data_IF_413273047855
#
_entry.id   IF_413273047855
#
_cell.length_a   1.000
_cell.length_b   1.000
_cell.length_c   1.000
_cell.angle_alpha   90.00
_cell.angle_beta   90.00
_cell.angle_gamma   90.00
#
_symmetry.space_group_name_H-M   'P 1'
#
loop_
_entity.id
_entity.type
_entity.pdbx_description
1 polymer ?
#
# COMPACT_ATOMS: atom_id res chain seq x y z
N UNK A 1 0.68 13.67 -30.57
CA UNK A 1 1.04 13.62 -28.80
C UNK A 1 0.02 12.92 -28.49
N UNK A 2 0.90 11.55 -28.66
CA UNK A 2 -0.01 10.31 -27.08
C UNK A 2 -0.38 10.87 -26.27
N UNK A 3 -1.59 11.27 -25.95
CA UNK A 3 -1.86 11.61 -24.26
C UNK A 3 -1.62 10.73 -23.39
N UNK A 4 -0.60 11.08 -22.55
CA UNK A 4 0.11 9.76 -21.60
C UNK A 4 -1.42 9.90 -20.45
N UNK A 5 -1.38 8.29 -20.79
CA UNK A 5 -2.42 7.97 -19.46
C UNK A 5 -2.50 8.00 -17.81
N UNK A 6 -0.95 8.01 -18.16
CA UNK A 6 -1.13 8.33 -16.52
C UNK A 6 -1.16 9.75 -15.63
N UNK A 7 -1.55 9.44 -14.49
CA UNK A 7 -2.36 11.21 -13.86
C UNK A 7 -1.03 11.58 -13.24
N UNK A 8 -0.01 10.37 -12.83
CA UNK A 8 1.39 11.05 -11.96
C UNK A 8 2.76 9.99 -12.59
N UNK A 9 3.07 10.81 -12.92
CA UNK A 9 4.32 10.09 -13.46
C UNK A 9 5.59 10.81 -12.40
N UNK A 10 6.21 9.66 -11.52
CA UNK A 10 7.87 10.26 -11.16
C UNK A 10 8.91 9.70 -11.86
N UNK A 11 9.81 10.65 -12.28
CA UNK A 11 10.77 9.88 -13.41
C UNK A 11 12.45 10.26 -13.16
N UNK A 12 13.01 9.12 -12.55
CA UNK A 12 14.51 9.52 -12.29
C UNK A 12 14.43 10.28 -11.03
N UNK A 13 13.52 10.12 -10.03
CA UNK A 13 13.91 11.07 -8.83
C UNK A 13 14.70 10.16 -7.70
N UNK A 14 15.31 11.12 -6.84
CA UNK A 14 16.40 10.70 -5.70
C UNK A 14 16.26 11.68 -5.16
N UNK A 15 16.74 10.88 -3.60
CA UNK A 15 16.50 12.11 -2.29
C UNK A 15 18.03 11.53 -1.31
N UNK A 16 18.06 12.52 -0.98
CA UNK A 16 19.53 12.84 0.02
C UNK A 16 18.96 13.13 1.17
N UNK A 17 19.66 13.12 2.65
CA UNK A 17 19.33 13.43 4.03
C UNK A 17 21.22 13.59 4.55
N UNK A 18 21.49 14.89 4.18
CA UNK A 18 22.86 14.69 4.32
C UNK A 18 23.78 13.71 3.63
N UNK A 19 24.43 13.01 3.86
CA UNK A 19 25.08 12.51 2.84
C UNK A 19 24.39 10.50 2.67
N UNK A 20 22.96 10.94 3.44
CA UNK A 20 22.31 9.93 3.10
C UNK A 20 21.45 9.58 1.96
N UNK A 21 21.86 8.61 1.10
CA UNK A 21 20.70 8.17 0.32
C UNK A 21 19.34 7.46 0.28
N UNK A 22 18.02 8.59 0.46
CA UNK A 22 16.87 7.77 0.96
C UNK A 22 16.21 7.21 -0.48
N UNK A 23 15.87 7.87 -1.19
CA UNK A 23 16.11 6.94 -2.54
C UNK A 23 16.47 7.29 -3.61
N UNK A 24 16.75 6.73 -4.45
CA UNK A 24 17.79 6.37 -5.59
C UNK A 24 17.04 6.21 -6.81
N UNK A 25 17.21 7.30 -7.67
CA UNK A 25 16.41 6.89 -9.22
C UNK A 25 15.08 5.93 -9.36
N UNK A 26 14.32 6.69 -8.14
CA UNK A 26 12.38 6.10 -8.56
C UNK A 26 11.64 6.87 -10.16
N UNK A 27 10.89 5.25 -10.48
CA UNK A 27 9.92 5.69 -11.34
C UNK A 27 8.89 5.03 -11.03
N UNK A 28 8.01 5.44 -10.85
CA UNK A 28 6.63 5.52 -10.25
C UNK A 28 5.52 5.70 -11.86
N UNK A 29 4.73 5.14 -11.79
CA UNK A 29 3.96 5.49 -13.32
C UNK A 29 2.07 5.28 -12.65
N UNK A 30 1.25 5.93 -12.40
CA UNK A 30 0.01 5.60 -12.00
C UNK A 30 -1.16 6.25 -12.82
N UNK A 31 -2.30 5.20 -13.47
CA UNK A 31 -2.87 5.84 -14.30
C UNK A 31 -4.06 6.58 -13.62
N UNK A 32 -5.06 7.07 -14.23
CA UNK A 32 -6.17 7.19 -14.01
C UNK A 32 -7.21 6.74 -13.31
N UNK A 33 -7.83 6.94 -12.16
CA UNK A 33 -8.61 6.03 -11.19
C UNK A 33 -7.82 4.29 -10.86
N UNK A 34 -6.49 4.52 -10.97
CA UNK A 34 -5.86 3.10 -10.45
C UNK A 34 -5.35 3.26 -8.60
N UNK A 35 -5.69 2.57 -8.28
CA UNK A 35 -5.89 2.71 -6.73
C UNK A 35 -3.92 1.93 -6.26
N UNK A 36 -2.83 2.96 -6.38
CA UNK A 36 -1.72 1.98 -6.46
C UNK A 36 -1.08 2.58 -4.78
N UNK A 37 -0.14 0.93 -4.66
CA UNK A 37 -0.09 0.88 -3.41
C UNK A 37 1.89 0.74 -2.82
N UNK A 38 2.65 1.84 -2.55
CA UNK A 38 3.82 1.65 -2.36
C UNK A 38 4.15 1.13 -0.88
N UNK A 39 4.47 -0.25 -1.34
CA UNK A 39 5.16 -1.14 0.06
C UNK A 39 6.46 -1.43 0.30
N UNK A 40 6.80 -1.83 1.46
CA UNK A 40 8.07 -2.06 1.70
C UNK A 40 8.08 -1.73 3.19
N UNK A 41 9.40 -2.68 3.76
CA UNK A 41 10.04 -2.33 5.14
C UNK A 41 9.71 -0.75 6.06
N UNK A 42 10.12 -0.61 7.32
CA UNK A 42 10.20 0.37 7.29
C UNK A 42 11.18 1.34 7.51
N UNK A 43 11.43 2.44 6.91
CA UNK A 43 13.11 3.24 6.50
C UNK A 43 13.23 2.91 5.20
N UNK A 44 12.50 2.63 4.70
CA UNK A 44 12.83 2.41 2.84
C UNK A 44 12.48 3.56 1.54
N UNK A 45 11.58 4.33 2.61
CA UNK A 45 11.73 6.08 1.39
C UNK A 45 10.47 6.03 1.23
N UNK A 46 9.31 5.27 1.49
CA UNK A 46 8.28 4.94 0.93
C UNK A 46 6.91 6.49 1.42
N UNK A 47 7.35 7.18 2.54
CA UNK A 47 6.73 8.86 3.21
C UNK A 47 7.63 9.39 2.34
N UNK A 48 8.81 9.28 2.04
CA UNK A 48 9.79 10.21 1.47
C UNK A 48 9.04 10.33 0.02
N UNK A 49 8.69 9.74 -0.55
CA UNK A 49 8.48 9.67 -1.93
C UNK A 49 7.13 9.94 -1.80
N UNK A 50 6.38 9.85 -0.95
CA UNK A 50 4.56 10.18 -1.18
C UNK A 50 4.93 12.02 -0.84
N UNK A 51 5.56 12.31 0.21
CA UNK A 51 5.95 13.61 0.23
C UNK A 51 6.54 14.41 -0.69
N UNK A 52 7.24 13.94 -1.52
CA UNK A 52 7.94 14.94 -2.79
C UNK A 52 6.98 14.65 -3.83
N UNK A 53 5.59 13.87 -4.16
CA UNK A 53 4.91 13.86 -4.80
C UNK A 53 3.83 14.90 -4.71
N UNK A 54 3.54 15.16 -2.75
CA UNK A 54 2.75 16.12 -2.39
C UNK A 54 3.54 17.41 -2.70
N UNK A 55 4.32 17.60 -2.42
CA UNK A 55 5.55 18.67 -3.09
C UNK A 55 5.93 19.46 -1.57
N UNK A 56 5.84 18.53 -0.20
CA UNK A 56 6.38 18.91 1.14
C UNK A 56 7.20 18.59 1.15
N UNK A 57 8.36 17.54 0.75
CA UNK A 57 9.50 17.36 0.42
C UNK A 57 9.93 17.27 -0.82
N UNK A 58 11.17 17.87 -1.60
CA UNK A 58 11.50 18.61 -2.69
C UNK A 58 12.88 17.15 -2.76
N UNK A 59 12.53 16.78 -4.01
CA UNK A 59 13.87 16.25 -4.27
C UNK A 59 14.84 16.76 -5.01
N UNK A 60 15.83 15.66 -5.05
CA UNK A 60 17.28 16.25 -5.29
C UNK A 60 17.67 16.02 -6.76
N UNK A 61 16.84 15.10 -7.33
CA UNK A 61 16.90 14.93 -8.84
C UNK A 61 15.43 14.48 -9.50
N UNK A 62 15.65 14.57 -11.09
CA UNK A 62 14.76 13.96 -11.40
C UNK A 62 13.56 14.78 -12.18
N UNK A 63 11.92 14.24 -12.24
CA UNK A 63 10.87 15.22 -12.41
C UNK A 63 9.90 14.72 -12.30
N UNK A 64 8.55 15.28 -11.83
CA UNK A 64 7.28 14.68 -10.99
C UNK A 64 5.97 15.77 -11.80
N UNK A 65 5.33 14.53 -12.82
CA UNK A 65 4.81 15.26 -13.54
C UNK A 65 3.13 15.09 -12.98
N UNK A 66 1.51 15.45 -13.34
CA UNK A 66 0.80 15.55 -13.25
C UNK A 66 0.05 15.95 -14.59
N UNK A 67 -0.22 14.39 -15.13
CA UNK A 67 -0.48 14.11 -16.41
C UNK A 67 0.21 15.41 -17.64
N UNK A 68 0.02 16.17 -18.10
CA UNK A 68 1.04 16.87 -18.84
C UNK A 68 1.93 17.69 -18.25
N UNK A 69 1.64 18.03 -16.65
CA UNK A 69 1.70 19.53 -16.28
C UNK A 69 3.42 19.52 -15.40
N UNK A 70 4.24 19.75 -15.16
CA UNK A 70 5.58 19.13 -14.52
C UNK A 70 4.95 20.25 -13.35
N UNK A 71 5.07 19.13 -12.20
CA UNK A 71 4.87 19.81 -10.95
C UNK A 71 6.50 20.11 -10.07
N UNK A 72 7.49 19.50 -10.21
CA UNK A 72 8.52 19.28 -10.17
C UNK A 72 9.49 19.05 -11.26
N UNK A 73 11.11 19.62 -11.58
CA UNK A 73 12.11 19.31 -12.35
C UNK A 73 13.52 20.07 -11.58
N UNK A 74 14.07 18.74 -11.26
CA UNK A 74 15.78 19.43 -11.19
C UNK A 74 16.56 20.26 -12.05
N UNK A 75 16.22 19.78 -13.60
CA UNK A 75 16.68 20.57 -14.20
C UNK A 75 16.50 21.52 -14.73
N UNK A 76 15.27 22.00 -14.55
CA UNK A 76 14.50 23.29 -15.02
C UNK A 76 14.29 24.21 -13.75
N UNK A 77 15.06 23.53 -12.54
CA UNK A 77 14.91 24.35 -11.34
C UNK A 77 13.13 24.68 -10.62
N UNK A 78 11.95 23.73 -11.56
CA UNK A 78 10.96 23.79 -10.97
C UNK A 78 10.66 23.24 -9.86
N UNK A 79 9.70 23.86 -9.12
CA UNK A 79 8.72 23.44 -7.97
C UNK A 79 7.56 23.64 -7.27
N UNK A 80 6.86 23.25 -7.80
CA UNK A 80 5.09 24.10 -7.36
C UNK A 80 4.94 23.50 -6.16
N UNK A 81 4.40 24.43 -5.19
CA UNK A 81 3.92 24.30 -3.57
C UNK A 81 2.72 23.52 -3.83
N UNK A 82 2.64 22.36 -2.76
CA UNK A 82 1.48 21.74 -2.03
C UNK A 82 0.53 22.23 -2.56
N UNK A 83 -0.15 23.19 -2.53
CA UNK A 83 -1.87 23.96 -2.17
C UNK A 83 -1.85 24.08 -3.82
N UNK A 84 -0.68 24.04 -5.00
CA UNK A 84 -0.98 24.12 -6.32
C UNK A 84 -1.35 23.09 -6.92
N UNK A 85 -0.81 21.94 -6.42
CA UNK A 85 -0.68 20.21 -6.79
C UNK A 85 -2.08 20.04 -7.02
N UNK A 86 -3.21 20.44 -6.50
CA UNK A 86 -4.31 19.60 -6.68
C UNK A 86 -4.61 18.88 -6.03
N UNK A 87 -3.94 17.95 -5.00
CA UNK A 87 -3.84 16.72 -4.29
C UNK A 87 -4.74 16.60 -2.84
N UNK A 88 -4.93 15.55 -2.77
CA UNK A 88 -5.87 15.60 -1.30
C UNK A 88 -4.37 14.51 -0.86
N UNK A 89 -4.45 15.18 0.82
CA UNK A 89 -3.49 14.30 1.28
C UNK A 89 -3.84 13.51 2.71
N UNK A 90 -3.84 12.24 3.35
CA UNK A 90 -4.33 11.71 4.44
C UNK A 90 -2.93 11.53 5.28
N UNK A 91 -3.10 11.64 6.54
CA UNK A 91 -1.58 11.68 7.22
C UNK A 91 -1.55 10.66 8.53
N UNK A 92 -0.50 9.99 8.37
CA UNK A 92 -0.62 8.96 9.40
C UNK A 92 -1.10 9.02 10.73
N UNK A 93 -1.27 10.20 11.20
CA UNK A 93 -1.75 11.15 12.38
C UNK A 93 -3.19 11.30 12.50
N UNK A 94 -3.74 11.03 11.44
CA UNK A 94 -5.34 11.97 10.61
C UNK A 94 -4.76 13.55 10.62
N UNK A 95 -3.86 14.11 11.41
CA UNK A 95 -3.66 15.54 11.23
C UNK A 95 -4.95 16.43 11.57
N UNK A 96 -5.93 16.02 12.48
CA UNK A 96 -7.24 17.00 12.90
C UNK A 96 -7.02 17.82 13.76
N UNK A 97 -7.44 19.27 12.99
CA UNK A 97 -7.29 20.43 14.09
C UNK A 97 -8.27 20.36 15.68
N UNK A 98 -7.93 20.16 16.56
CA UNK A 98 -8.44 20.08 17.83
C UNK A 98 -9.51 20.96 18.13
N UNK A 99 -8.83 22.01 17.56
CA UNK A 99 -9.66 23.38 18.10
C UNK A 99 -10.83 23.62 17.44
N UNK A 100 -11.44 23.02 16.36
CA UNK A 100 -12.15 22.87 15.04
C UNK A 100 -13.17 21.85 15.07
N UNK A 101 -14.10 21.76 15.29
CA UNK A 101 -15.44 20.67 14.64
C UNK A 101 -14.95 19.99 13.85
N UNK A 102 -16.12 18.94 13.46
CA UNK A 102 -15.85 18.33 12.34
C UNK A 102 -16.04 18.83 11.16
N UNK A 103 -17.21 19.66 10.96
CA UNK A 103 -17.46 20.83 9.97
C UNK A 103 -16.35 21.53 9.60
N UNK A 104 -15.78 21.72 10.39
CA UNK A 104 -14.98 22.91 10.51
C UNK A 104 -13.66 22.67 9.78
N UNK A 105 -13.25 21.37 10.00
CA UNK A 105 -12.21 20.53 9.75
C UNK A 105 -12.34 20.34 7.90
N UNK A 106 -13.21 19.81 7.61
CA UNK A 106 -13.62 19.30 6.63
C UNK A 106 -13.55 20.92 5.60
N UNK A 107 -13.96 21.62 6.10
CA UNK A 107 -14.52 23.40 5.64
C UNK A 107 -13.02 23.91 5.27
N UNK A 108 -12.23 23.72 5.88
CA UNK A 108 -10.96 24.63 6.13
C UNK A 108 -10.31 24.31 4.93
N UNK A 109 -9.96 23.79 4.01
CA UNK A 109 -9.58 23.45 2.86
C UNK A 109 -10.08 24.22 1.64
N UNK A 110 -11.05 24.25 1.49
CA UNK A 110 -12.19 25.26 0.93
C UNK A 110 -11.88 26.60 1.50
N UNK A 111 -11.73 26.97 2.28
CA UNK A 111 -11.72 28.09 3.11
C UNK A 111 -10.95 28.68 2.37
N UNK A 112 -9.56 27.89 2.73
CA UNK A 112 -8.12 28.48 2.68
C UNK A 112 -8.05 28.89 0.80
N UNK A 113 -8.55 27.88 0.25
CA UNK A 113 -8.21 28.35 -1.27
C UNK A 113 -9.44 29.32 -1.77
N UNK A 114 -10.16 30.07 -0.64
CA UNK A 114 -11.30 30.83 -1.64
C UNK A 114 -12.57 30.33 -1.70
N UNK A 115 -12.93 29.11 -2.03
CA UNK A 115 -13.57 28.14 -2.61
C UNK A 115 -14.47 28.21 -2.16
N UNK A 116 -15.55 29.18 -1.61
CA UNK A 116 -16.78 29.09 -0.86
C UNK A 116 -17.86 29.20 -1.10
N UNK A 117 -18.02 29.20 -2.79
CA UNK A 117 -19.57 28.89 -3.35
C UNK A 117 -19.76 27.23 -2.59
N UNK A 118 -21.10 27.31 -2.35
CA UNK A 118 -21.75 26.32 -1.87
C UNK A 118 -21.06 25.61 -0.83
N UNK A 119 -20.09 26.23 0.07
CA UNK A 119 -19.72 25.37 0.90
C UNK A 119 -20.43 24.55 1.64
N UNK A 120 -21.44 24.97 2.11
CA UNK A 120 -21.85 24.06 2.91
C UNK A 120 -22.45 22.68 2.54
N UNK A 121 -23.11 22.91 1.19
CA UNK A 121 -23.23 21.50 0.31
C UNK A 121 -22.54 20.43 0.34
N UNK A 122 -21.30 21.07 0.05
CA UNK A 122 -19.84 20.58 -0.45
C UNK A 122 -19.32 19.52 0.86
N UNK A 123 -19.90 20.31 2.12
CA UNK A 123 -19.14 19.83 3.04
C UNK A 123 -19.93 18.56 3.75
N UNK A 124 -21.26 18.62 3.26
CA UNK A 124 -22.22 17.72 3.83
C UNK A 124 -22.24 16.65 2.80
N UNK A 125 -22.09 16.87 1.90
CA UNK A 125 -21.74 15.74 0.57
C UNK A 125 -20.90 15.21 1.14
N UNK A 126 -19.16 15.22 1.15
CA UNK A 126 -17.81 15.35 1.83
C UNK A 126 -18.24 14.04 3.35
N UNK A 127 -19.34 14.91 4.18
CA UNK A 127 -19.65 13.96 5.75
C UNK A 127 -20.32 12.76 4.53
N UNK A 128 -21.43 13.19 4.33
CA UNK A 128 -22.24 11.97 3.93
C UNK A 128 -21.56 10.81 3.53
N UNK A 129 -20.84 11.50 2.16
CA UNK A 129 -19.75 9.91 1.23
C UNK A 129 -18.98 9.10 2.47
N UNK A 130 -18.79 9.64 3.66
CA UNK A 130 -18.32 8.96 4.71
C UNK A 130 -18.81 8.81 6.44
N UNK A 131 -20.05 8.78 5.51
CA UNK A 131 -21.02 8.50 7.12
C UNK A 131 -20.74 9.10 8.38
N UNK A 132 -20.56 10.17 8.16
CA UNK A 132 -20.69 11.53 9.35
C UNK A 132 -21.36 12.09 9.32
N UNK A 133 -22.83 12.22 8.84
CA UNK A 133 -23.53 13.25 8.81
C UNK A 133 -24.02 13.59 10.42
N UNK A 134 -24.03 12.90 11.22
CA UNK A 134 -24.81 13.15 12.51
C UNK A 134 -23.56 13.58 13.49
N UNK A 135 -22.69 13.99 12.85
CA UNK A 135 -21.03 14.09 13.54
C UNK A 135 -20.74 15.87 13.71
N UNK A 136 -21.40 16.22 12.46
CA UNK A 136 -20.87 17.59 12.08
C UNK A 136 -20.09 18.61 12.87
N UNK A 137 -20.63 18.70 14.18
CA UNK A 137 -20.54 19.96 15.35
C UNK A 137 -19.89 18.96 16.53
N UNK A 138 -19.37 17.77 16.47
CA UNK A 138 -18.52 17.17 17.64
C UNK A 138 -17.38 17.46 16.77
N UNK A 139 -15.99 17.49 18.42
CA UNK A 139 -14.80 17.77 18.13
C UNK A 139 -13.97 16.54 17.86
N UNK A 140 -13.08 16.65 17.79
CA UNK A 140 -11.75 15.22 17.68
C UNK A 140 -12.07 14.59 18.64
N UNK A 141 -11.58 15.16 19.58
CA UNK A 141 -11.58 14.16 21.27
C UNK A 141 -12.81 13.74 21.53
N UNK A 142 -13.58 13.80 20.70
CA UNK A 142 -15.11 13.01 21.28
C UNK A 142 -15.41 12.22 19.99
N UNK A 143 -14.71 12.01 19.32
CA UNK A 143 -14.74 10.48 18.49
C UNK A 143 -13.75 8.85 18.38
N UNK A 144 -14.34 8.80 17.70
CA UNK A 144 -13.76 7.27 17.75
C UNK A 144 -12.00 7.33 16.97
N UNK A 145 -11.03 6.36 17.33
CA UNK A 145 -10.30 6.38 15.95
C UNK A 145 -10.56 6.58 14.55
N UNK A 146 -11.70 5.40 14.15
CA UNK A 146 -12.09 5.22 13.02
C UNK A 146 -12.97 6.64 12.79
N UNK A 147 -13.88 7.36 13.69
CA UNK A 147 -14.19 8.59 13.04
C UNK A 147 -13.30 9.52 12.78
N UNK A 148 -12.34 10.03 13.71
CA UNK A 148 -11.46 10.83 13.27
C UNK A 148 -10.68 10.49 11.89
N UNK A 149 -10.90 9.04 11.78
CA UNK A 149 -9.68 8.63 10.17
C UNK A 149 -11.25 9.45 8.99
N UNK A 150 -12.22 8.79 9.24
CA UNK A 150 -13.48 9.00 8.11
C UNK A 150 -13.54 10.76 8.17
N UNK A 151 -13.11 11.51 9.64
CA UNK A 151 -13.16 13.27 8.94
C UNK A 151 -11.33 13.42 8.30
N UNK A 152 -10.92 12.83 8.50
CA UNK A 152 -9.54 13.18 7.61
C UNK A 152 -9.49 12.59 6.08
N UNK A 153 -10.59 11.58 5.67
CA UNK A 153 -10.63 11.43 4.32
C UNK A 153 -12.13 12.31 3.82
N UNK A 154 -12.91 12.90 4.71
CA UNK A 154 -13.83 13.70 4.21
C UNK A 154 -12.98 15.61 3.57
N UNK A 155 -12.47 15.53 4.94
CA UNK A 155 -10.95 16.72 4.47
C UNK A 155 -10.33 16.46 3.39
N UNK A 156 -9.64 15.48 2.62
CA UNK A 156 -9.26 15.45 1.41
C UNK A 156 -10.27 15.02 0.34
N UNK A 157 -11.43 14.54 0.35
CA UNK A 157 -12.02 14.58 -0.87
C UNK A 157 -12.99 15.20 -1.30
N UNK A 158 -13.30 16.63 0.05
CA UNK A 158 -13.98 17.86 -0.02
C UNK A 158 -13.78 18.50 -1.52
N UNK A 159 -12.41 18.78 -1.58
CA UNK A 159 -11.54 19.71 -2.45
C UNK A 159 -11.57 19.10 -3.87
N UNK A 160 -12.35 17.81 -4.07
CA UNK A 160 -12.55 17.08 -5.30
C UNK A 160 -11.12 16.98 -5.82
N UNK A 161 -10.38 16.31 -5.54
CA UNK A 161 -8.54 16.08 -5.73
C UNK A 161 -9.09 15.15 -6.73
N UNK A 162 -8.01 15.33 -8.48
CA UNK A 162 -7.74 14.20 -9.10
C UNK A 162 -6.81 12.99 -8.53
N UNK A 163 -5.85 13.12 -7.44
CA UNK A 163 -5.44 11.57 -6.59
C UNK A 163 -5.23 12.32 -5.04
N UNK A 164 -5.67 11.41 -4.28
CA UNK A 164 -5.44 11.21 -2.69
C UNK A 164 -4.00 10.42 -2.75
N UNK A 165 -3.45 11.10 -1.97
CA UNK A 165 -2.22 10.36 -1.13
C UNK A 165 -2.38 9.93 0.37
N UNK A 166 -2.49 8.78 0.63
CA UNK A 166 -2.10 8.24 2.16
C UNK A 166 -1.43 7.89 2.68
N UNK A 167 -0.46 8.27 3.77
CA UNK A 167 0.58 8.07 4.25
C UNK A 167 0.15 7.15 5.67
N UNK A 168 0.67 5.87 5.59
CA UNK A 168 0.08 4.76 6.58
C UNK A 168 -1.30 5.12 7.30
N UNK A 169 -2.33 5.21 6.77
CA UNK A 169 -3.85 5.83 7.11
C UNK A 169 -4.32 5.20 8.18
N UNK A 170 -4.47 3.80 8.37
CA UNK A 170 -4.78 2.48 9.11
C UNK A 170 -3.88 2.22 10.06
N UNK A 171 -2.69 2.83 10.08
CA UNK A 171 -1.41 2.69 11.38
C UNK A 171 -2.23 2.44 12.67
N UNK A 172 -2.33 3.67 12.95
CA UNK A 172 -3.34 4.12 14.04
C UNK A 172 -4.06 3.12 14.88
N UNK A 173 -5.26 2.62 13.67
CA UNK A 173 -6.16 1.10 14.17
C UNK A 173 -5.78 -0.15 15.07
N UNK A 174 -7.06 -0.41 16.07
CA UNK A 174 -6.53 -2.04 16.12
C UNK A 174 -6.90 -2.64 15.06
N UNK A 175 -6.59 -3.96 14.67
CA UNK A 175 -6.83 -4.99 13.84
C UNK A 175 -8.43 -5.16 13.09
N UNK A 176 -9.04 -4.79 14.29
CA UNK A 176 -10.54 -5.26 13.66
C UNK A 176 -11.56 -4.15 12.91
N UNK A 177 -11.00 -2.97 13.34
CA UNK A 177 -11.40 -1.40 13.20
C UNK A 177 -10.55 -1.60 11.32
N UNK A 178 -9.00 -1.80 11.67
CA UNK A 178 -8.45 -1.71 10.32
C UNK A 178 -9.13 -2.63 8.88
N UNK A 179 -9.23 -3.68 9.96
CA UNK A 179 -10.01 -4.78 8.28
C UNK A 179 -11.34 -3.58 8.04
N UNK A 180 -12.20 -3.39 8.95
CA UNK A 180 -13.30 -2.90 8.25
C UNK A 180 -13.39 -1.17 7.78
N UNK A 181 -12.30 -0.71 8.29
CA UNK A 181 -11.94 0.68 6.84
C UNK A 181 -11.15 0.33 6.05
N UNK A 182 -10.09 -0.66 5.77
CA UNK A 182 -9.39 -1.18 4.42
C UNK A 182 -10.65 -1.40 4.00
N UNK A 183 -11.97 -1.80 4.08
CA UNK A 183 -12.85 -2.26 3.19
C UNK A 183 -13.16 -0.95 2.82
N UNK A 184 -14.34 -0.22 3.33
CA UNK A 184 -14.75 0.95 3.38
C UNK A 184 -13.67 1.73 2.92
N UNK A 185 -12.29 2.30 2.81
CA UNK A 185 -11.42 3.30 2.05
C UNK A 185 -11.52 2.59 0.58
N UNK A 186 -11.23 1.46 0.31
CA UNK A 186 -11.88 0.71 -1.40
C UNK A 186 -12.47 1.17 -1.72
N UNK A 187 -14.02 0.88 -1.20
CA UNK A 187 -15.18 1.24 -1.67
C UNK A 187 -15.45 2.63 -1.86
N UNK A 188 -14.67 3.40 -1.05
CA UNK A 188 -15.14 4.98 -1.34
C UNK A 188 -14.06 5.52 -2.18
N UNK A 189 -13.15 5.19 -2.45
CA UNK A 189 -12.05 5.23 -3.56
C UNK A 189 -12.73 4.92 -5.14
N UNK A 190 -13.04 3.76 -4.54
CA UNK A 190 -13.65 3.09 -6.20
C UNK A 190 -14.96 3.67 -6.75
N UNK A 191 -15.79 4.03 -5.54
CA UNK A 191 -17.77 4.81 -5.57
C UNK A 191 -16.52 6.43 -6.00
N UNK A 192 -16.23 6.31 -5.92
CA UNK A 192 -15.83 8.34 -6.33
C UNK A 192 -14.87 8.48 -7.70
N UNK A 193 -14.16 7.30 -8.26
CA UNK A 193 -13.67 6.92 -8.89
C UNK A 193 -12.24 7.98 -8.69
N UNK A 194 -11.82 8.07 -7.74
CA UNK A 194 -10.40 8.64 -7.77
C UNK A 194 -9.46 8.08 -7.65
N UNK A 195 -7.98 8.31 -8.10
CA UNK A 195 -6.78 7.85 -8.43
C UNK A 195 -6.44 8.21 -6.43
N UNK A 196 -5.68 7.04 -6.43
CA UNK A 196 -4.98 6.60 -5.32
C UNK A 196 -3.67 6.30 -5.25
N UNK A 197 -2.90 7.04 -4.21
CA UNK A 197 -1.96 6.30 -4.23
C UNK A 197 -1.10 6.10 -2.54
N UNK A 198 -1.12 5.07 -1.84
CA UNK A 198 -1.63 4.50 -0.25
C UNK A 198 0.09 3.68 -0.07
N UNK A 199 -0.09 4.46 1.13
CA UNK A 199 1.80 3.85 1.20
C UNK A 199 1.05 3.17 2.85
N UNK A 200 2.19 1.93 2.88
CA UNK A 200 2.11 0.75 3.89
C UNK A 200 2.86 0.20 4.21
N UNK A 201 3.01 -0.42 4.94
CA UNK A 201 4.29 -1.77 5.73
C UNK A 201 3.28 -3.15 5.77
N UNK A 202 2.00 -3.07 5.38
CA UNK A 202 1.41 -3.99 5.97
C UNK A 202 0.55 -4.83 4.20
N UNK A 203 1.38 -5.94 4.31
CA UNK A 203 0.77 -6.81 2.79
C UNK A 203 -0.43 -7.44 2.81
N UNK A 204 -1.44 -7.33 3.61
CA UNK A 204 -2.85 -7.33 3.50
C UNK A 204 -3.49 -6.62 2.81
N UNK A 205 -3.18 -5.18 3.46
CA UNK A 205 -3.78 -3.63 3.01
C UNK A 205 -2.96 -3.52 1.43
N UNK A 206 -2.07 -3.79 1.39
CA UNK A 206 -1.23 -3.47 -0.28
C UNK A 206 -2.49 -4.68 -1.14
N UNK A 207 -2.31 -6.18 -0.97
CA UNK A 207 -2.57 -6.96 -1.56
C UNK A 207 -3.93 -7.05 -2.09
N UNK A 208 -4.81 -6.33 -0.84
CA UNK A 208 -6.64 -6.53 -0.92
C UNK A 208 -7.05 -4.85 -1.18
N UNK A 209 -6.29 -3.84 -1.77
CA UNK A 209 -6.44 -2.84 -1.86
C UNK A 209 -6.33 -2.10 -3.09
N UNK A 210 -5.10 -3.01 -3.61
CA UNK A 210 -4.39 -2.05 -4.80
C UNK A 210 -4.81 -2.93 -6.20
N UNK A 211 -4.89 -1.96 -7.09
CA UNK A 211 -4.94 -2.37 -8.46
C UNK A 211 -2.91 -2.75 -8.82
N UNK A 212 -2.55 -1.75 -8.29
CA UNK A 212 -0.51 -1.92 -8.61
C UNK A 212 -0.07 -2.09 -7.15
N UNK A 213 1.09 -2.85 -7.41
CA UNK A 213 1.99 -2.46 -6.00
C UNK A 213 3.84 -1.76 -6.20
N UNK A 214 4.06 -1.31 -5.93
CA UNK A 214 5.21 -0.64 -5.92
C UNK A 214 6.14 -1.16 -4.69
N UNK A 215 6.70 -2.68 -5.20
CA UNK A 215 7.77 -2.95 -3.73
C UNK A 215 8.85 -2.07 -3.77
N UNK A 216 8.85 -1.06 -2.33
CA UNK A 216 10.20 -0.56 -2.27
C UNK A 216 11.34 -1.14 -1.31
N UNK A 217 12.35 -0.97 -1.59
CA UNK A 217 13.62 -2.10 -1.14
C UNK A 217 14.68 -0.87 -0.98
N UNK A 218 15.36 -0.65 0.37
CA UNK A 218 16.83 0.25 0.23
C UNK A 218 16.39 1.54 -0.26
N UNK A 219 15.71 2.09 -0.92
CA UNK A 219 15.22 3.52 -1.73
C UNK A 219 15.41 3.08 -3.09
N UNK A 220 14.62 1.89 -3.70
CA UNK A 220 13.98 1.53 -4.96
C UNK A 220 13.08 1.20 -4.57
N UNK A 221 12.51 0.82 -6.00
CA UNK A 221 11.28 -0.16 -6.87
C UNK A 221 11.62 -1.26 -7.03
N UNK A 222 11.92 -2.30 -6.27
CA UNK A 222 12.04 -3.56 -6.69
C UNK A 222 11.24 -4.01 -7.43
N UNK A 223 10.23 -3.85 -7.96
CA UNK A 223 9.03 -4.48 -8.64
C UNK A 223 8.11 -3.62 -8.61
N UNK A 224 7.20 -3.40 -10.05
CA UNK A 224 6.26 -2.60 -9.75
C UNK A 224 4.65 -3.69 -10.79
N UNK A 225 3.80 -4.15 -10.31
CA UNK A 225 2.59 -5.09 -10.91
C UNK A 225 1.41 -4.85 -10.21
N UNK A 226 0.34 -5.67 -10.96
CA UNK A 226 -0.65 -6.40 -10.12
C UNK A 226 -0.25 -7.27 -8.93
N UNK A 227 -0.90 -7.12 -7.68
CA UNK A 227 -0.50 -8.19 -6.46
C UNK A 227 -0.78 -9.33 -6.88
N UNK A 228 -1.62 -9.53 -7.95
CA UNK A 228 -1.23 -11.19 -8.11
C UNK A 228 0.10 -11.62 -8.62
N UNK A 229 0.05 -10.76 -9.79
CA UNK A 229 1.94 -10.70 -10.41
C UNK A 229 3.15 -10.77 -9.72
N UNK A 230 2.94 -9.86 -8.96
CA UNK A 230 3.87 -9.69 -7.68
C UNK A 230 4.06 -10.67 -7.07
N UNK A 231 3.37 -11.87 -6.46
CA UNK A 231 2.80 -12.85 -5.56
C UNK A 231 3.55 -13.73 -6.32
N UNK A 232 3.16 -14.19 -7.22
CA UNK A 232 3.20 -15.34 -8.00
C UNK A 232 4.45 -15.61 -9.29
N UNK A 233 5.20 -13.93 -9.21
CA UNK A 233 6.33 -14.04 -10.06
C UNK A 233 7.24 -12.87 -9.98
N UNK A 234 7.69 -13.09 -8.36
CA UNK A 234 8.61 -12.34 -7.92
C UNK A 234 10.10 -11.98 -8.53
N UNK A 235 10.46 -10.97 -9.17
CA UNK A 235 11.38 -10.38 -9.53
C UNK A 235 12.54 -10.47 -9.07
N UNK A 236 12.47 -10.76 -7.63
CA UNK A 236 13.97 -10.37 -6.95
C UNK A 236 13.78 -11.25 -5.51
N UNK A 237 15.21 -12.17 -4.87
CA UNK A 237 14.89 -12.63 -3.98
C UNK A 237 13.95 -12.02 -2.14
N UNK A 238 14.35 -10.67 -2.71
CA UNK A 238 13.81 -9.63 -1.54
C UNK A 238 12.47 -9.96 -1.92
N UNK A 239 11.47 -9.46 -3.28
CA UNK A 239 10.11 -9.45 -3.55
C UNK A 239 9.77 -11.09 -3.08
N UNK A 240 10.30 -11.50 -3.17
CA UNK A 240 9.60 -13.59 -2.97
C UNK A 240 9.42 -13.47 -1.41
N UNK A 241 10.75 -13.23 -0.55
CA UNK A 241 10.74 -13.05 0.88
C UNK A 241 9.66 -12.19 1.35
N UNK A 242 9.56 -10.92 0.77
CA UNK A 242 8.91 -10.21 1.77
C UNK A 242 7.77 -9.74 1.43
N UNK A 243 7.19 -10.51 -0.21
CA UNK A 243 5.54 -10.88 -0.09
C UNK A 243 4.82 -12.05 0.16
N UNK A 244 4.28 -12.56 1.48
CA UNK A 244 3.59 -14.09 1.78
C UNK A 244 5.10 -15.07 2.01
N UNK A 245 4.77 -16.08 2.64
CA UNK A 245 5.41 -17.03 3.09
C UNK A 245 6.36 -17.52 1.27
N UNK A 246 7.66 -18.02 1.09
CA UNK A 246 8.23 -18.72 0.45
C UNK A 246 9.01 -19.79 1.02
N UNK A 247 8.93 -21.22 0.12
CA UNK A 247 9.69 -22.40 0.19
C UNK A 247 10.90 -22.37 -0.63
N UNK A 248 12.00 -22.16 -0.03
CA UNK A 248 13.10 -22.17 -0.90
C UNK A 248 13.67 -24.04 -1.49
N UNK A 249 13.73 -24.20 -2.62
CA UNK A 249 13.88 -25.76 -2.99
C UNK A 249 15.71 -25.63 -3.43
N UNK A 250 15.91 -24.77 -3.87
CA UNK A 250 17.35 -24.58 -3.96
C UNK A 250 17.88 -22.53 -3.75
N UNK A 251 18.64 -21.93 -4.49
CA UNK A 251 19.22 -20.96 -4.26
C UNK A 251 18.55 -19.89 -5.44
N UNK A 252 17.71 -20.84 -6.53
CA UNK A 252 17.05 -19.70 -7.43
C UNK A 252 15.73 -20.46 -7.79
N UNK A 253 14.97 -21.18 -7.38
CA UNK A 253 14.03 -21.86 -7.31
C UNK A 253 13.70 -21.60 -5.90
N UNK A 254 11.95 -21.27 -6.04
CA UNK A 254 11.12 -21.42 -4.57
C UNK A 254 9.71 -21.86 -5.50
N UNK A 255 8.44 -21.97 -4.36
CA UNK A 255 7.02 -21.84 -4.03
C UNK A 255 6.57 -21.66 -3.26
N UNK A 256 5.53 -21.22 -3.56
CA UNK A 256 4.71 -20.97 -2.59
C UNK A 256 3.92 -21.93 -1.76
N UNK A 257 3.56 -22.15 -0.08
CA UNK A 257 3.45 -22.79 0.71
C UNK A 257 2.02 -23.50 0.42
N UNK A 258 1.19 -23.24 0.04
CA UNK A 258 -0.08 -23.01 -0.51
C UNK A 258 -0.32 -24.47 -1.79
N UNK A 259 0.58 -23.93 -2.69
CA UNK A 259 0.63 -24.78 -3.92
C UNK A 259 1.29 -26.30 -3.10
N UNK A 260 1.33 -26.62 -2.36
CA UNK A 260 2.47 -28.09 -2.02
C UNK A 260 0.96 -28.90 -1.54
N UNK A 261 0.85 -30.27 -1.96
CA UNK A 261 -0.55 -31.10 -1.52
C UNK A 261 0.24 -31.74 -1.06
N UNK A 262 -0.30 -33.14 -0.11
CA UNK A 262 0.01 -34.13 0.46
C UNK A 262 -0.03 -35.51 -0.27
N UNK A 263 -1.12 -34.94 -1.29
CA UNK A 263 -2.01 -36.28 -2.21
C UNK A 263 -0.68 -35.75 -3.50
N UNK A 264 -0.19 -37.39 -3.72
CA UNK A 264 0.38 -37.28 -5.60
C UNK A 264 -0.74 -36.72 -6.61
N UNK A 265 -0.20 -35.91 -7.60
CA UNK A 265 -0.93 -35.92 -8.76
C UNK A 265 -0.05 -35.82 -10.12
N UNK A 266 -0.56 -35.77 -11.48
CA UNK A 266 0.25 -35.27 -12.35
C UNK A 266 1.09 -34.60 -12.41
N UNK A 267 1.95 -34.80 -13.07
CA UNK A 267 3.38 -33.87 -13.34
C UNK A 267 3.67 -33.16 -11.87
N UNK A 268 3.53 -33.92 -11.09
CA UNK A 268 3.95 -33.46 -9.12
C UNK A 268 5.76 -33.74 -9.13
N UNK A 269 6.48 -32.74 -8.64
CA UNK A 269 7.26 -33.27 -7.97
C UNK A 269 7.36 -33.41 -6.17
N UNK A 270 7.95 -34.92 -5.76
CA UNK A 270 7.86 -35.02 -4.47
C UNK A 270 9.15 -34.54 -3.74
N UNK A 271 8.62 -34.09 -2.30
CA UNK A 271 9.44 -33.82 -1.31
C UNK A 271 9.29 -34.62 -0.26
N UNK A 272 10.46 -35.35 0.27
CA UNK A 272 10.44 -35.92 1.45
C UNK A 272 10.81 -35.18 2.48
N UNK A 273 10.09 -34.17 3.73
CA UNK A 273 10.43 -33.41 4.73
C UNK A 273 9.92 -33.68 6.32
N UNK A 274 10.73 -33.57 7.14
CA UNK A 274 10.84 -33.44 8.32
C UNK A 274 9.60 -32.79 9.09
N UNK A 275 8.62 -32.91 10.34
CA UNK A 275 8.27 -31.88 10.68
C UNK A 275 8.86 -31.67 11.65
N UNK A 276 9.27 -29.93 12.06
CA UNK A 276 9.69 -29.62 13.35
C UNK A 276 8.96 -29.03 14.25
N UNK A 277 7.91 -28.46 13.68
CA UNK A 277 6.67 -27.70 14.89
C UNK A 277 5.91 -27.32 14.33
N UNK A 278 4.58 -27.09 14.82
CA UNK A 278 3.27 -27.18 14.71
C UNK A 278 2.65 -26.14 15.22
N UNK A 279 2.23 -25.26 14.40
CA UNK A 279 1.68 -24.14 15.15
C UNK A 279 -0.19 -24.44 14.95
N UNK A 280 -0.83 -24.47 15.82
CA UNK A 280 -2.34 -24.13 15.56
C UNK A 280 -2.86 -22.66 15.32
N UNK A 281 -3.87 -22.25 14.19
CA UNK A 281 -4.28 -20.71 14.16
C UNK A 281 -5.33 -20.72 14.16
N UNK A 282 -6.30 -21.78 14.63
CA UNK A 282 -7.93 -21.59 14.45
C UNK A 282 -8.69 -22.09 14.13
N UNK A 283 -8.44 -22.23 12.46
CA UNK A 283 -8.78 -23.03 11.67
C UNK A 283 -8.12 -23.98 10.80
N UNK A 284 -6.23 -23.76 11.10
CA UNK A 284 -5.37 -24.64 10.31
C UNK A 284 -4.42 -24.68 11.50
N UNK A 285 -3.32 -25.96 10.73
CA UNK A 285 -2.30 -25.68 11.51
C UNK A 285 -0.98 -25.60 10.49
N UNK A 286 -0.46 -24.43 10.79
CA UNK A 286 1.17 -23.92 10.31
C UNK A 286 2.14 -24.95 11.04
N UNK A 287 2.97 -25.49 9.61
CA UNK A 287 3.71 -26.83 10.16
C UNK A 287 5.20 -25.81 9.64
N UNK A 288 6.09 -26.16 10.04
CA UNK A 288 7.07 -25.80 10.16
C UNK A 288 8.16 -27.51 9.69
N UNK A 289 8.49 -27.32 8.25
CA UNK A 289 9.19 -28.50 7.88
C UNK A 289 10.67 -28.60 7.48
N UNK A 290 11.45 -29.42 7.76
CA UNK A 290 12.82 -28.92 7.19
C UNK A 290 12.52 -29.99 6.12
N UNK A 291 13.48 -29.19 4.86
CA UNK A 291 14.41 -30.27 3.41
C UNK A 291 15.77 -29.85 3.41
N UNK A 292 16.33 -30.68 3.58
CA UNK A 292 17.72 -30.51 3.37
C UNK A 292 18.30 -29.24 3.55
N UNK A 293 18.12 -29.53 5.11
CA UNK A 293 18.72 -28.25 5.95
C UNK A 293 17.82 -26.67 5.98
N UNK A 294 16.87 -26.60 4.79
CA UNK A 294 16.08 -25.34 4.14
C UNK A 294 15.09 -25.80 5.58
N UNK A 295 14.32 -24.36 6.07
CA UNK A 295 13.03 -24.36 6.64
C UNK A 295 11.80 -24.28 5.55
N UNK A 296 11.14 -25.22 5.61
CA UNK A 296 9.94 -24.88 4.70
C UNK A 296 8.85 -24.74 5.80
N UNK A 297 7.43 -23.81 5.21
CA UNK A 297 6.45 -24.01 5.69
C UNK A 297 5.36 -24.38 5.26
N UNK A 298 4.26 -25.07 5.79
CA UNK A 298 3.11 -25.78 5.10
C UNK A 298 1.89 -25.42 6.12
N UNK A 299 0.77 -25.21 5.57
CA UNK A 299 -0.33 -25.05 6.47
C UNK A 299 -1.69 -26.02 5.55
N UNK A 300 -2.11 -27.01 6.89
CA UNK A 300 -2.75 -27.85 6.79
C UNK A 300 -4.21 -28.00 7.56
N UNK A 301 -5.09 -28.96 7.43
CA UNK A 301 -6.01 -28.76 8.47
C UNK A 301 -5.64 -30.25 9.38
N UNK A 302 -4.68 -30.74 8.95
CA UNK A 302 -4.48 -32.41 9.78
C UNK A 302 -3.03 -32.19 10.75
N UNK A 303 -2.88 -32.26 12.04
CA UNK A 303 -1.64 -32.13 12.72
C UNK A 303 -1.03 -33.20 12.61
N UNK A 304 0.51 -33.02 12.04
CA UNK A 304 1.66 -34.22 11.99
C UNK A 304 2.24 -34.70 13.18
N UNK A 305 2.36 -35.46 13.61
CA UNK A 305 3.57 -35.57 14.47
C UNK A 305 5.11 -34.87 14.00
N UNK A 306 5.06 -34.35 15.35
CA UNK A 306 6.84 -33.47 14.68
C UNK A 306 7.77 -34.66 14.98
N UNK A 307 8.69 -34.93 14.12
CA UNK A 307 9.87 -35.50 13.91
C UNK A 307 9.14 -36.75 12.68
N UNK A 308 8.11 -36.84 12.59
CA UNK A 308 7.75 -37.60 11.24
C UNK A 308 8.07 -37.25 9.54
N UNK A 309 8.09 -38.00 9.17
CA UNK A 309 8.07 -37.97 7.65
C UNK A 309 6.84 -37.37 6.88
N UNK A 310 7.04 -36.03 6.42
CA UNK A 310 5.76 -35.39 5.64
C UNK A 310 6.27 -35.67 3.93
N UNK A 311 5.76 -36.20 2.92
CA UNK A 311 5.91 -36.33 1.83
C UNK A 311 4.86 -35.25 1.27
N UNK A 312 5.46 -34.31 0.55
CA UNK A 312 4.87 -32.89 -0.09
C UNK A 312 5.08 -33.02 -1.48
N UNK A 313 3.90 -33.13 -2.75
CA UNK A 313 3.43 -32.76 -3.57
C UNK A 313 3.53 -31.27 -4.37
N UNK A 314 4.53 -31.01 -5.05
CA UNK A 314 4.48 -29.90 -5.99
C UNK A 314 4.02 -30.07 -7.37
N UNK A 315 3.20 -29.53 -7.88
CA UNK A 315 3.04 -29.63 -9.75
C UNK A 315 4.26 -28.47 -10.10
N UNK A 316 5.01 -29.13 -11.30
CA UNK A 316 6.73 -28.31 -11.46
C UNK A 316 5.66 -27.15 -11.97
N UNK A 317 4.96 -26.49 -12.74
CA UNK A 317 4.55 -25.20 -13.01
C UNK A 317 4.61 -24.23 -11.68
N UNK A 318 4.40 -24.78 -10.93
CA UNK A 318 4.95 -23.89 -9.54
C UNK A 318 5.60 -23.60 -8.75
N UNK A 319 7.19 -24.31 -9.61
CA UNK A 319 8.15 -23.49 -9.45
C UNK A 319 8.75 -22.75 -9.94
N UNK A 320 8.55 -21.72 -9.07
CA UNK A 320 9.37 -20.53 -10.02
C UNK A 320 10.42 -19.96 -9.26
N UNK A 321 11.09 -19.56 -10.47
CA UNK A 321 12.79 -18.84 -10.84
C UNK A 321 13.12 -17.02 -10.69
N UNK A 322 13.62 -17.08 -9.31
CA UNK A 322 14.11 -15.71 -8.77
C UNK A 322 15.35 -15.17 -9.03
#
# INVERSE_FOLDING_TARGET
MQQSNYIIEVKGVSKFFGDKMVLDNINLYVKKGEFVTVLGPSGCGKTTLLRMIAGLETPDSGEILFGERCVFSAQKKLNIPPEQRGLGFVFQDFALWPHMNVYENVAFGLRAANRTDGLDKKVRDALHAVRLDDFADRFPHQLSGGQQQRVAFARAIVIQPSCILFDEPLSALDALLREEMRIELRNLITNLGITGIFVTHDQIEAMSMSDAIAVCHAGKVEQYGAPEDVYAAPATEFVAKFIGSSNWIDEHHMFRPEQADTLPQDDTVRFDTTVKSVQFLGSSYQQQLEYKGKEWSYISHQKNAIGSVLSLYLPKAAIVTV
#
